data_IF_400056679761
#
_entry.id   IF_400056679761
#
_cell.length_a   1.000
_cell.length_b   1.000
_cell.length_c   1.000
_cell.angle_alpha   90.00
_cell.angle_beta   90.00
_cell.angle_gamma   90.00
#
_symmetry.space_group_name_H-M   'P 1'
#
loop_
_entity.id
_entity.type
_entity.pdbx_description
1 polymer ?
#
# COMPACT_ATOMS: atom_id res chain seq x y z
N UNK A 1 11.60 15.74 -0.47
CA UNK A 1 12.32 14.83 -1.70
C UNK A 1 12.08 15.08 -3.20
N UNK A 2 12.23 14.92 -4.27
CA UNK A 2 11.46 15.00 -5.64
C UNK A 2 11.04 13.72 -5.68
N UNK A 3 9.56 13.21 -6.29
CA UNK A 3 9.43 12.11 -7.18
C UNK A 3 9.57 12.51 -8.65
N UNK A 4 10.25 11.43 -8.71
CA UNK A 4 9.97 11.14 -10.48
C UNK A 4 8.51 11.31 -11.02
N UNK A 5 8.20 11.53 -12.18
CA UNK A 5 7.45 11.75 -13.21
C UNK A 5 6.91 10.28 -13.32
N UNK A 6 5.76 9.73 -13.27
CA UNK A 6 5.54 8.43 -13.47
C UNK A 6 5.26 8.42 -15.23
N UNK A 7 5.85 7.14 -15.65
CA UNK A 7 5.33 6.41 -17.13
C UNK A 7 3.61 5.97 -16.59
N UNK A 8 2.97 6.17 -18.74
CA UNK A 8 2.07 5.79 -18.77
C UNK A 8 1.34 4.82 -17.80
N UNK A 9 2.20 3.54 -17.59
CA UNK A 9 2.02 2.00 -17.31
C UNK A 9 1.67 2.35 -15.64
N UNK A 10 2.67 3.12 -15.03
CA UNK A 10 3.14 3.45 -13.41
C UNK A 10 1.60 4.00 -13.24
N UNK A 11 1.24 5.35 -14.08
CA UNK A 11 0.25 6.01 -13.72
C UNK A 11 -0.78 5.55 -13.92
N UNK A 12 -1.63 4.22 -14.56
CA UNK A 12 -2.51 3.16 -14.56
C UNK A 12 -2.27 2.11 -13.33
N UNK A 13 -0.87 1.84 -13.17
CA UNK A 13 -0.95 1.02 -11.89
C UNK A 13 -1.37 1.56 -10.85
N UNK A 14 -1.14 2.89 -10.37
CA UNK A 14 -1.42 3.87 -8.92
C UNK A 14 -2.77 4.11 -9.36
N UNK A 15 -3.87 4.13 -10.62
CA UNK A 15 -4.92 4.17 -10.51
C UNK A 15 -5.90 3.15 -10.19
N UNK A 16 -5.10 2.12 -10.61
CA UNK A 16 -5.98 0.66 -10.37
C UNK A 16 -5.80 0.55 -8.77
N UNK A 17 -5.24 0.90 -8.17
CA UNK A 17 -4.78 0.66 -6.23
C UNK A 17 -5.87 1.40 -6.32
N UNK A 18 -5.82 3.07 -6.31
CA UNK A 18 -6.91 3.69 -5.97
C UNK A 18 -8.37 3.22 -6.25
N UNK A 19 -8.39 2.57 -6.74
CA UNK A 19 -9.93 1.97 -7.29
C UNK A 19 -10.43 0.93 -6.28
N UNK A 20 -9.22 -0.12 -5.78
CA UNK A 20 -8.90 -1.41 -5.19
C UNK A 20 -9.29 -0.91 -3.72
N UNK A 21 -8.62 0.28 -3.37
CA UNK A 21 -8.71 0.35 -1.97
C UNK A 21 -7.56 -0.21 -0.86
N UNK A 22 -7.78 -0.03 0.38
CA UNK A 22 -6.61 -0.16 0.99
C UNK A 22 -6.33 -1.97 1.35
N UNK A 23 -5.50 -2.76 0.65
CA UNK A 23 -5.49 -4.18 0.39
C UNK A 23 -5.26 -4.89 1.80
N UNK A 24 -5.04 -3.89 3.16
CA UNK A 24 -4.91 -4.85 4.22
C UNK A 24 -6.80 -4.95 4.61
N UNK A 25 -7.35 -3.53 4.40
CA UNK A 25 -8.90 -3.53 4.96
C UNK A 25 -9.74 -4.93 4.10
N UNK A 26 -9.18 -4.83 2.83
CA UNK A 26 -10.19 -5.80 1.94
C UNK A 26 -9.70 -7.29 2.45
N UNK A 27 -8.06 -7.78 2.44
CA UNK A 27 -7.47 -8.98 2.76
C UNK A 27 -8.37 -9.76 4.08
N UNK A 28 -7.78 -8.59 4.99
CA UNK A 28 -8.16 -9.15 6.49
C UNK A 28 -9.69 -8.86 7.20
N UNK A 29 -10.38 -8.14 5.75
CA UNK A 29 -11.63 -7.51 6.77
C UNK A 29 -12.59 -7.72 5.92
N UNK A 30 -12.83 -8.05 4.54
CA UNK A 30 -13.75 -7.70 3.43
C UNK A 30 -14.05 -6.34 3.50
N UNK A 31 -13.05 -5.43 3.87
CA UNK A 31 -13.96 -4.25 3.69
C UNK A 31 -12.91 -3.29 2.98
N UNK A 32 -14.15 -2.45 1.66
CA UNK A 32 -13.25 -1.72 1.04
C UNK A 32 -13.21 -0.57 1.68
N UNK A 33 -11.78 -0.08 1.65
CA UNK A 33 -11.86 2.03 2.23
C UNK A 33 -11.02 2.60 1.37
N UNK A 34 -11.20 3.44 0.65
CA UNK A 34 -10.47 4.62 0.27
C UNK A 34 -8.97 4.97 0.70
N UNK A 35 -7.99 4.83 -0.34
CA UNK A 35 -6.45 4.71 -0.06
C UNK A 35 -5.69 5.41 -0.69
N UNK A 36 -4.34 5.78 -0.32
CA UNK A 36 -3.31 6.49 -0.06
C UNK A 36 -2.48 5.60 -1.06
N UNK A 37 -1.40 6.06 -2.33
CA UNK A 37 -0.34 4.91 -2.40
C UNK A 37 0.94 5.07 -1.76
N UNK A 38 1.24 4.12 -1.32
CA UNK A 38 2.72 3.82 -0.43
C UNK A 38 3.22 3.29 -1.12
N UNK A 39 4.62 3.93 -1.55
CA UNK A 39 5.94 3.63 -1.99
C UNK A 39 6.74 2.62 -1.00
N UNK A 40 7.30 1.31 -1.28
CA UNK A 40 7.64 0.46 -0.75
C UNK A 40 9.56 0.71 -0.57
N UNK A 41 9.55 1.23 -1.67
CA UNK A 41 11.54 1.41 -1.98
C UNK A 41 11.31 2.93 -2.72
N UNK A 42 10.53 3.82 -1.96
CA UNK A 42 11.05 5.52 -2.27
C UNK A 42 10.69 5.59 -3.85
N UNK A 43 10.80 6.65 -4.30
CA UNK A 43 9.60 7.50 -5.43
C UNK A 43 10.48 7.70 -6.57
N UNK A 44 12.19 7.36 -6.69
CA UNK A 44 12.91 8.56 -7.29
C UNK A 44 13.66 7.14 -8.31
N UNK A 45 13.33 6.01 -7.88
CA UNK A 45 14.33 4.63 -8.77
C UNK A 45 13.01 4.49 -10.20
N UNK A 46 13.83 3.59 -10.91
CA UNK A 46 13.09 3.08 -11.78
C UNK A 46 11.96 1.93 -11.37
N UNK A 47 10.70 1.97 -12.13
CA UNK A 47 9.71 1.30 -11.77
C UNK A 47 9.71 1.65 -10.15
N UNK A 48 9.71 2.30 -9.42
CA UNK A 48 9.13 2.49 -7.91
C UNK A 48 7.85 3.06 -8.13
N UNK A 49 7.26 2.97 -8.75
CA UNK A 49 5.81 3.54 -8.81
C UNK A 49 5.08 2.72 -9.11
N UNK A 50 5.49 1.18 -9.57
CA UNK A 50 5.23 0.02 -9.64
C UNK A 50 5.38 -1.21 -8.37
N UNK A 51 6.45 -0.33 -7.73
CA UNK A 51 6.27 -0.76 -6.27
C UNK A 51 5.41 0.16 -5.32
N UNK A 52 4.40 0.07 -5.05
CA UNK A 52 3.65 0.53 -4.59
C UNK A 52 1.65 -0.30 -4.34
N UNK A 53 1.47 0.22 -3.11
CA UNK A 53 0.04 -0.80 -2.46
C UNK A 53 -0.33 0.33 -1.69
N UNK A 54 -1.83 -0.10 -2.14
CA UNK A 54 -3.05 0.56 -1.62
C UNK A 54 -3.00 0.65 -0.23
N UNK A 55 -2.87 1.49 1.04
CA UNK A 55 -3.33 1.97 1.99
C UNK A 55 -4.24 3.04 2.60
N UNK A 56 -5.06 2.53 3.59
CA UNK A 56 -6.13 3.55 4.33
C UNK A 56 -5.65 4.11 4.80
N UNK A 57 -5.65 6.09 5.72
CA UNK A 57 -5.40 6.36 6.28
C UNK A 57 -4.89 6.16 7.67
N UNK A 58 -5.50 5.23 8.16
CA UNK A 58 -5.40 4.03 9.67
C UNK A 58 -4.42 3.20 9.43
N UNK A 59 -4.08 2.83 8.22
CA UNK A 59 -3.12 1.68 7.76
C UNK A 59 -2.10 2.06 7.21
N UNK A 60 -1.88 4.01 6.71
CA UNK A 60 -0.74 4.01 6.79
C UNK A 60 0.03 4.98 7.09
N UNK A 61 -0.65 5.70 7.82
CA UNK A 61 0.25 6.68 8.21
C UNK A 61 -0.73 7.43 9.81
N UNK A 62 -2.00 6.91 10.29
CA UNK A 62 -2.23 7.80 11.14
C UNK A 62 -1.28 7.49 12.35
N UNK A 63 -0.52 6.14 12.70
CA UNK A 63 0.55 6.49 13.72
C UNK A 63 0.28 5.58 14.97
N UNK A 64 -0.83 4.43 14.66
CA UNK A 64 -1.63 4.04 15.94
C UNK A 64 -1.30 2.68 15.74
N UNK A 65 -0.54 1.34 16.87
CA UNK A 65 -0.66 0.24 17.35
C UNK A 65 -1.27 -0.20 18.72
N UNK A 66 -2.92 -0.79 17.82
CA UNK A 66 -2.94 -1.26 19.20
C UNK A 66 -4.22 -3.14 18.47
N UNK A 67 -4.91 -3.45 19.29
CA UNK A 67 -5.45 -5.04 19.34
C UNK A 67 -6.18 -4.45 17.76
N UNK A 68 -6.92 -3.29 17.74
CA UNK A 68 -7.89 -3.23 16.10
C UNK A 68 -6.83 -2.83 15.10
N UNK A 69 -5.88 -2.12 14.71
CA UNK A 69 -5.15 -2.69 13.77
C UNK A 69 -3.51 -1.69 13.94
N UNK A 70 -2.48 -2.12 12.90
CA UNK A 70 -1.55 -1.32 13.04
C UNK A 70 -1.30 0.20 11.79
N UNK A 71 -0.71 0.77 12.04
CA UNK A 71 -0.44 1.51 10.75
C UNK A 71 0.82 1.48 10.43
N UNK A 72 1.18 1.32 9.43
CA UNK A 72 2.39 1.30 8.72
C UNK A 72 3.10 2.30 9.20
N UNK A 73 2.99 3.42 9.11
CA UNK A 73 4.14 4.27 9.52
C UNK A 73 3.46 4.54 11.01
N UNK A 74 4.26 4.86 12.27
CA UNK A 74 5.79 4.28 12.03
C UNK A 74 6.23 3.39 12.37
N UNK A 75 5.32 1.95 12.11
CA UNK A 75 5.52 0.47 12.98
C UNK A 75 5.50 -0.29 12.20
N UNK A 76 6.96 -0.04 11.10
CA UNK A 76 7.15 -1.10 9.82
C UNK A 76 6.57 -2.17 10.63
N UNK A 77 7.68 -2.50 11.86
CA UNK A 77 8.06 -4.21 12.06
C UNK A 77 6.37 -4.71 12.44
N UNK A 78 5.76 -4.11 13.22
CA UNK A 78 4.19 -4.51 13.97
C UNK A 78 3.36 -4.77 12.66
N UNK A 79 3.22 -3.43 11.77
CA UNK A 79 2.49 -3.94 10.27
C UNK A 79 3.10 -5.25 9.97
N UNK A 80 4.13 -5.44 9.08
CA UNK A 80 4.65 -6.92 9.20
C UNK A 80 4.45 -8.09 9.90
N UNK A 81 4.47 -7.94 10.39
CA UNK A 81 4.18 -8.79 11.63
C UNK A 81 3.04 -9.52 11.62
N UNK A 82 1.95 -8.46 11.53
CA UNK A 82 0.14 -8.71 11.42
C UNK A 82 -0.53 -8.98 10.09
N UNK A 83 0.15 -7.95 9.23
CA UNK A 83 -0.69 -8.17 8.15
C UNK A 83 0.09 -8.74 6.76
N UNK A 84 1.64 -9.41 7.26
CA UNK A 84 2.85 -10.17 6.24
C UNK A 84 3.75 -8.40 5.52
N UNK A 85 4.30 -8.84 5.15
CA UNK A 85 5.34 -7.97 4.20
C UNK A 85 4.51 -6.98 3.03
N UNK A 86 5.91 -5.75 3.36
CA UNK A 86 5.03 -4.77 2.02
C UNK A 86 5.53 -5.65 0.83
N UNK A 87 5.82 -6.63 0.72
CA UNK A 87 6.05 -7.07 -0.99
C UNK A 87 5.14 -8.55 -1.02
N UNK A 88 4.77 -9.00 -0.16
CA UNK A 88 3.60 -10.18 0.26
C UNK A 88 2.36 -9.47 0.09
N UNK A 89 2.08 -8.28 0.33
CA UNK A 89 0.91 -7.20 -0.07
C UNK A 89 0.69 -6.60 -1.39
N UNK A 90 2.01 -6.39 -1.95
CA UNK A 90 2.13 -6.13 -3.38
C UNK A 90 2.02 -7.04 -4.01
N UNK A 91 2.90 -8.28 -3.86
CA UNK A 91 1.91 -9.70 -4.62
C UNK A 91 0.84 -9.93 -4.77
N UNK A 92 -0.29 -9.87 -3.33
CA UNK A 92 -1.31 -10.41 -3.38
C UNK A 92 -2.25 -9.29 -4.39
N UNK A 93 -2.03 -8.06 -4.35
CA UNK A 93 -2.45 -6.90 -4.93
C UNK A 93 -2.51 -7.05 -6.62
N UNK A 94 -1.04 -7.67 -6.79
CA UNK A 94 -1.08 -8.01 -8.57
C UNK A 94 -1.83 -9.01 -9.00
N UNK A 95 -2.08 -9.64 -8.17
CA UNK A 95 -3.15 -10.81 -8.64
C UNK A 95 -4.64 -10.75 -8.73
N UNK A 96 -4.96 -9.36 -7.61
CA UNK A 96 -6.65 -8.84 -7.82
C UNK A 96 -6.60 -8.06 -9.07
N UNK A 97 -5.68 -8.15 -10.53
CA UNK A 97 -5.41 -7.78 -11.54
C UNK A 97 -5.18 -8.74 -12.24
N UNK A 98 -4.87 -9.88 -12.29
CA UNK A 98 -4.49 -11.02 -13.32
C UNK A 98 -6.20 -12.00 -14.13
#
# INVERSE_FOLDING_TARGET
MKSRSPTKVETAWMAKLTELGCCVCWREYDVHTPTEIHHIDGKTKPEAHLKTIGLCYRHHREGVNNDRYVSRHPFKREFEKRYGTESSLLNWTRQQFE
#
